data_IF_789903602947
#
_entry.id   IF_789903602947
#
_cell.length_a   1.000
_cell.length_b   1.000
_cell.length_c   1.000
_cell.angle_alpha   90.00
_cell.angle_beta   90.00
_cell.angle_gamma   90.00
#
_symmetry.space_group_name_H-M   'P 1'
#
loop_
_entity.id
_entity.type
_entity.pdbx_description
1 polymer ?
#
# COMPACT_ATOMS: atom_id res chain seq x y z
N UNK A 1 2.21 -21.60 -16.90
CA UNK A 1 1.23 -22.18 -17.74
C UNK A 1 1.23 -21.53 -19.18
N UNK A 2 0.99 -20.29 -18.48
CA UNK A 2 0.58 -19.26 -19.68
C UNK A 2 1.68 -19.34 -20.92
N UNK A 3 3.35 -19.06 -20.11
CA UNK A 3 4.13 -18.76 -21.05
C UNK A 3 4.31 -20.27 -22.36
N UNK A 4 3.65 -21.27 -21.72
CA UNK A 4 3.95 -23.16 -22.85
C UNK A 4 2.29 -22.19 -23.46
N UNK A 5 1.43 -22.06 -23.05
CA UNK A 5 0.59 -21.51 -24.29
C UNK A 5 0.89 -20.93 -25.48
N UNK A 6 1.28 -19.77 -24.76
CA UNK A 6 1.92 -18.95 -26.08
C UNK A 6 2.76 -19.55 -26.60
N UNK A 7 3.62 -20.27 -25.82
CA UNK A 7 4.82 -21.35 -27.01
C UNK A 7 4.21 -21.35 -28.31
N UNK A 8 3.37 -22.49 -28.09
CA UNK A 8 2.38 -22.64 -29.45
C UNK A 8 2.22 -22.08 -30.37
N UNK A 9 2.37 -21.06 -30.38
CA UNK A 9 1.99 -19.53 -31.58
C UNK A 9 3.41 -19.96 -31.96
N UNK A 10 4.65 -19.82 -31.31
CA UNK A 10 6.31 -19.59 -31.43
C UNK A 10 6.85 -21.19 -32.59
N UNK A 11 5.66 -21.99 -32.71
CA UNK A 11 6.14 -23.57 -32.86
C UNK A 11 7.22 -24.38 -32.29
N UNK A 12 7.66 -24.06 -30.30
CA UNK A 12 8.11 -24.43 -29.91
C UNK A 12 7.83 -26.01 -29.20
N UNK A 13 6.30 -25.68 -28.76
CA UNK A 13 5.98 -26.39 -27.86
C UNK A 13 4.57 -27.22 -28.59
N UNK A 14 4.21 -28.47 -28.74
CA UNK A 14 3.13 -29.35 -29.59
C UNK A 14 1.75 -28.82 -28.58
N UNK A 15 0.94 -28.96 -29.59
CA UNK A 15 -0.75 -28.24 -29.40
C UNK A 15 -0.96 -29.47 -28.46
N UNK A 16 -0.78 -30.72 -28.89
CA UNK A 16 -1.41 -31.74 -28.15
C UNK A 16 -0.77 -31.81 -26.26
N UNK A 17 0.42 -31.28 -26.40
CA UNK A 17 1.01 -31.36 -25.00
C UNK A 17 0.82 -30.03 -24.24
N UNK A 18 0.03 -29.42 -25.03
CA UNK A 18 -0.89 -28.24 -23.95
C UNK A 18 -2.84 -28.62 -24.07
N UNK A 19 -2.92 -29.72 -24.81
CA UNK A 19 -3.83 -30.02 -24.26
C UNK A 19 -3.83 -31.31 -23.28
N UNK A 20 -3.08 -31.89 -23.41
CA UNK A 20 -2.93 -32.76 -22.46
C UNK A 20 -2.62 -32.22 -20.68
N UNK A 21 -2.23 -31.08 -20.91
CA UNK A 21 -1.48 -30.18 -19.69
C UNK A 21 -3.54 -29.58 -19.17
N UNK A 22 -3.74 -28.43 -20.03
CA UNK A 22 -5.20 -28.48 -19.66
C UNK A 22 -6.45 -29.28 -19.50
N UNK A 23 -6.22 -30.76 -19.65
CA UNK A 23 -6.85 -31.92 -19.22
C UNK A 23 -6.52 -32.53 -17.82
N UNK A 24 -5.34 -32.70 -17.71
CA UNK A 24 -5.19 -32.53 -16.42
C UNK A 24 -5.15 -31.69 -15.65
N UNK A 25 -5.01 -30.27 -15.66
CA UNK A 25 -5.66 -29.15 -15.06
C UNK A 25 -6.92 -29.36 -14.93
N UNK A 26 -8.36 -29.20 -15.55
CA UNK A 26 -9.45 -29.98 -15.28
C UNK A 26 -9.97 -30.59 -14.49
N UNK A 27 -9.47 -32.09 -14.70
CA UNK A 27 -9.52 -32.76 -13.67
C UNK A 27 -9.29 -32.45 -12.77
N UNK A 28 -8.69 -31.75 -11.91
CA UNK A 28 -8.13 -31.06 -10.64
C UNK A 28 -10.00 -30.89 -10.11
N UNK A 29 -10.82 -29.93 -11.08
CA UNK A 29 -12.27 -29.79 -11.14
C UNK A 29 -13.12 -31.00 -10.47
N UNK A 30 -13.22 -32.13 -11.17
CA UNK A 30 -14.16 -33.05 -10.63
C UNK A 30 -13.25 -33.57 -8.76
N UNK A 31 -12.53 -33.53 -8.46
CA UNK A 31 -12.29 -33.18 -7.16
C UNK A 31 -13.08 -32.38 -6.25
N UNK A 32 -13.91 -31.55 -6.83
CA UNK A 32 -14.98 -30.77 -5.95
C UNK A 32 -15.38 -31.37 -5.05
N UNK A 33 -15.22 -30.86 -3.93
CA UNK A 33 -15.87 -31.61 -2.39
C UNK A 33 -14.99 -32.49 -1.81
N UNK A 34 -13.69 -33.28 -2.46
CA UNK A 34 -12.55 -34.02 -1.39
C UNK A 34 -11.60 -32.86 -1.36
N UNK A 35 -11.00 -31.54 -2.35
CA UNK A 35 -9.99 -30.54 -2.28
C UNK A 35 -11.09 -29.13 -2.08
N UNK A 36 -9.89 -28.23 -1.56
CA UNK A 36 -10.31 -27.15 -1.12
C UNK A 36 -11.00 -26.18 -2.62
N UNK A 37 -11.67 -25.27 -2.54
CA UNK A 37 -11.88 -24.52 -3.62
C UNK A 37 -11.20 -23.40 -4.21
N UNK A 38 -10.16 -23.04 -3.23
CA UNK A 38 -9.03 -22.27 -3.95
C UNK A 38 -8.41 -22.71 -4.70
N UNK A 39 -7.82 -24.26 -4.57
CA UNK A 39 -7.27 -25.14 -5.09
C UNK A 39 -7.67 -25.62 -6.48
N UNK A 40 -8.76 -25.37 -7.04
CA UNK A 40 -9.68 -25.66 -8.15
C UNK A 40 -9.95 -24.24 -9.19
N UNK A 41 -10.04 -23.45 -8.32
CA UNK A 41 -10.15 -22.21 -8.60
C UNK A 41 -9.21 -22.01 -9.52
N UNK A 42 -7.56 -22.31 -8.34
CA UNK A 42 -6.36 -21.71 -9.21
C UNK A 42 -5.84 -22.62 -10.49
N UNK A 43 -6.57 -24.33 -9.75
CA UNK A 43 -6.50 -25.13 -11.56
C UNK A 43 -7.00 -24.51 -13.05
N UNK A 44 -8.39 -24.05 -12.72
CA UNK A 44 -9.36 -23.76 -13.98
C UNK A 44 -8.30 -22.01 -14.03
N UNK A 45 -8.36 -21.21 -13.89
CA UNK A 45 -7.81 -19.83 -13.87
C UNK A 45 -6.57 -19.71 -15.16
N UNK A 46 -5.51 -20.67 -15.18
CA UNK A 46 -4.69 -20.72 -15.60
C UNK A 46 -4.86 -21.17 -16.86
N UNK A 47 -5.66 -21.99 -17.46
CA UNK A 47 -6.52 -22.75 -18.20
C UNK A 47 -7.22 -21.57 -19.31
N UNK A 48 -7.59 -21.25 -18.49
CA UNK A 48 -8.73 -19.55 -19.18
C UNK A 48 -7.82 -18.66 -19.75
N UNK A 49 -6.96 -18.32 -18.62
CA UNK A 49 -5.87 -17.64 -19.16
C UNK A 49 -5.19 -17.44 -20.18
N UNK A 50 -4.74 -18.84 -20.77
CA UNK A 50 -4.26 -19.59 -21.66
C UNK A 50 -4.85 -19.68 -23.20
N UNK A 51 -5.68 -19.12 -23.19
CA UNK A 51 -6.86 -19.29 -24.30
C UNK A 51 -6.64 -18.12 -25.25
N UNK A 52 -6.59 -16.90 -24.47
CA UNK A 52 -6.78 -15.99 -25.41
C UNK A 52 -5.26 -15.86 -26.36
N UNK A 53 -4.17 -16.84 -25.79
CA UNK A 53 -3.20 -16.92 -27.20
C UNK A 53 -3.41 -18.00 -27.26
N UNK A 54 -3.60 -19.20 -27.19
CA UNK A 54 -3.91 -20.48 -27.50
C UNK A 54 -4.65 -21.15 -28.36
N UNK A 55 -5.80 -20.48 -27.86
CA UNK A 55 -7.48 -21.08 -28.20
C UNK A 55 -8.03 -21.35 -29.66
N UNK A 56 -7.16 -20.59 -30.56
CA UNK A 56 -7.54 -20.61 -32.27
C UNK A 56 -6.45 -21.68 -32.37
N UNK A 57 -5.55 -22.23 -32.13
CA UNK A 57 -4.48 -22.89 -32.06
C UNK A 57 -4.47 -24.34 -32.33
N UNK A 58 -5.35 -24.51 -30.84
CA UNK A 58 -5.81 -25.48 -29.99
C UNK A 58 -6.98 -26.06 -30.89
N UNK A 59 -8.25 -25.35 -30.86
CA UNK A 59 -9.40 -25.05 -31.32
C UNK A 59 -9.21 -26.15 -33.11
N UNK A 60 -8.24 -25.64 -33.54
CA UNK A 60 -7.86 -25.71 -35.31
C UNK A 60 -7.03 -27.60 -35.21
N UNK A 61 -6.70 -27.95 -34.11
CA UNK A 61 -5.61 -28.92 -33.79
C UNK A 61 -6.52 -30.10 -33.68
N UNK A 62 -7.48 -30.01 -31.98
CA UNK A 62 -8.20 -31.01 -32.01
C UNK A 62 -9.25 -29.95 -31.35
N UNK A 63 -10.85 -29.29 -32.30
CA UNK A 63 -11.81 -29.02 -31.54
C UNK A 63 -12.54 -29.89 -30.59
N UNK A 64 -12.33 -31.14 -30.41
CA UNK A 64 -13.10 -32.16 -29.77
C UNK A 64 -12.59 -32.08 -28.23
N UNK A 65 -11.35 -32.44 -28.21
CA UNK A 65 -10.47 -32.44 -26.79
C UNK A 65 -10.64 -30.79 -26.24
N UNK A 66 -10.96 -29.67 -26.83
CA UNK A 66 -10.69 -28.83 -26.66
C UNK A 66 -12.22 -28.36 -26.08
N UNK A 67 -13.28 -28.69 -26.32
CA UNK A 67 -14.79 -29.25 -26.08
C UNK A 67 -14.92 -29.77 -24.96
N UNK A 68 -14.29 -31.16 -24.68
CA UNK A 68 -14.35 -31.52 -23.31
C UNK A 68 -13.80 -30.87 -22.21
N UNK A 69 -12.98 -30.20 -22.44
CA UNK A 69 -11.94 -29.75 -21.15
C UNK A 69 -12.86 -28.42 -21.21
N UNK A 70 -13.73 -27.71 -22.21
CA UNK A 70 -14.41 -27.21 -21.81
C UNK A 70 -16.00 -27.32 -20.91
N UNK A 71 -16.54 -28.62 -21.41
CA UNK A 71 -17.23 -28.84 -21.09
C UNK A 71 -17.51 -29.36 -19.59
N UNK A 72 -16.37 -29.70 -19.35
CA UNK A 72 -15.94 -29.65 -17.73
C UNK A 72 -15.80 -28.69 -16.80
N UNK A 73 -14.98 -27.53 -17.42
CA UNK A 73 -15.17 -26.29 -16.83
C UNK A 73 -16.56 -25.52 -16.49
N UNK A 74 -17.39 -25.81 -17.55
CA UNK A 74 -18.67 -25.04 -17.41
C UNK A 74 -19.43 -26.08 -16.59
N UNK A 75 -19.36 -27.25 -16.27
CA UNK A 75 -20.22 -27.91 -15.33
C UNK A 75 -19.34 -27.63 -13.73
N UNK A 76 -18.36 -27.18 -13.79
CA UNK A 76 -17.83 -26.62 -12.50
C UNK A 76 -18.19 -25.01 -12.36
N UNK A 77 -17.93 -24.42 -13.64
CA UNK A 77 -18.28 -22.80 -12.91
C UNK A 77 -20.24 -23.30 -12.54
N UNK A 78 -20.80 -23.57 -13.16
CA UNK A 78 -22.14 -23.90 -13.09
C UNK A 78 -22.59 -24.19 -11.00
N UNK A 79 -21.52 -24.96 -10.74
CA UNK A 79 -21.83 -25.21 -9.18
C UNK A 79 -20.69 -24.29 -8.04
N UNK A 80 -19.94 -23.33 -8.81
CA UNK A 80 -18.82 -22.46 -8.10
C UNK A 80 -19.93 -21.56 -7.51
N UNK A 81 -19.00 -21.61 -5.81
CA UNK A 81 -20.04 -20.85 -5.26
C UNK A 81 -18.67 -20.07 -4.33
N UNK A 82 -19.68 -18.23 -4.32
CA UNK A 82 -19.14 -17.25 -4.81
C UNK A 82 -19.33 -16.34 -3.08
N UNK A 83 -19.46 -16.88 -1.94
CA UNK A 83 -19.23 -16.28 -0.81
C UNK A 83 -18.62 -15.25 -0.38
N UNK A 84 -17.01 -14.87 -1.29
CA UNK A 84 -16.40 -13.92 -0.72
C UNK A 84 -17.16 -12.72 -1.32
N UNK A 85 -17.46 -12.80 -2.43
CA UNK A 85 -18.08 -11.32 -3.39
C UNK A 85 -18.67 -10.23 -2.38
N UNK A 86 -19.42 -10.95 -1.64
CA UNK A 86 -20.06 -9.92 -0.49
C UNK A 86 -19.19 -8.86 0.38
N UNK A 87 -18.33 -9.88 0.64
CA UNK A 87 -17.44 -9.32 1.72
C UNK A 87 -16.42 -8.43 0.77
N UNK A 88 -15.63 -8.76 -0.54
CA UNK A 88 -14.91 -8.24 -1.44
C UNK A 88 -15.32 -6.96 -2.22
N UNK A 89 -16.58 -6.97 -2.47
CA UNK A 89 -17.12 -5.53 -3.44
C UNK A 89 -16.79 -4.43 -3.21
N UNK A 90 -16.51 -3.44 -3.98
CA UNK A 90 -16.22 -1.41 -3.23
C UNK A 90 -17.22 -1.47 -3.13
N UNK A 91 -18.65 -1.44 -4.28
CA UNK A 91 -19.96 -0.76 -3.84
C UNK A 91 -21.07 -1.96 -3.66
N UNK A 92 -21.91 -1.44 -3.14
CA UNK A 92 -23.05 -1.91 -2.66
C UNK A 92 -24.14 -2.25 -3.69
N UNK A 93 -24.04 -1.36 -4.65
CA UNK A 93 -25.29 -1.65 -5.62
C UNK A 93 -24.49 -2.19 -6.80
N UNK A 94 -24.94 -3.10 -8.04
CA UNK A 94 -24.90 -3.43 -9.25
C UNK A 94 -25.07 -2.58 -10.09
N UNK A 95 -25.69 -1.91 -9.99
CA UNK A 95 -25.45 -0.09 -10.96
C UNK A 95 -24.95 0.59 -10.74
N UNK A 96 -23.84 1.34 -11.85
CA UNK A 96 -24.35 0.80 -13.38
C UNK A 96 -23.68 -0.37 -13.64
N UNK A 97 -23.01 -1.12 -12.22
CA UNK A 97 -21.45 -1.96 -13.40
C UNK A 97 -21.59 -3.44 -12.08
N UNK A 98 -21.86 -4.61 -12.37
CA UNK A 98 -21.86 -5.15 -11.31
C UNK A 98 -20.54 -5.49 -10.80
N UNK A 99 -20.51 -5.87 -10.09
CA UNK A 99 -18.87 -6.62 -9.57
C UNK A 99 -19.00 -7.43 -9.10
N UNK A 100 -18.50 -8.66 -10.27
CA UNK A 100 -18.51 -9.99 -10.69
C UNK A 100 -17.08 -10.34 -10.19
N UNK A 101 -17.07 -11.60 -9.82
CA UNK A 101 -15.59 -12.85 -9.31
C UNK A 101 -15.29 -12.99 -10.61
N UNK A 102 -13.95 -12.73 -10.29
CA UNK A 102 -13.01 -12.99 -11.54
C UNK A 102 -13.40 -13.98 -11.99
N UNK A 103 -13.46 -15.49 -11.80
CA UNK A 103 -13.55 -16.24 -12.93
C UNK A 103 -15.09 -16.20 -13.39
N UNK A 104 -16.27 -15.83 -13.05
CA UNK A 104 -16.98 -15.74 -13.37
C UNK A 104 -17.44 -14.72 -14.52
N UNK A 105 -16.57 -13.61 -14.30
CA UNK A 105 -16.46 -12.45 -15.36
C UNK A 105 -15.29 -13.42 -16.43
N UNK A 106 -14.28 -14.16 -16.09
CA UNK A 106 -13.02 -14.57 -17.42
C UNK A 106 -14.45 -15.48 -17.72
N UNK A 107 -14.69 -16.45 -17.50
CA UNK A 107 -15.45 -17.42 -18.15
C UNK A 107 -16.06 -17.07 -19.14
N UNK A 108 -17.26 -15.96 -18.75
CA UNK A 108 -18.04 -15.17 -19.43
C UNK A 108 -17.29 -14.59 -20.60
N UNK A 109 -16.07 -14.33 -20.40
CA UNK A 109 -14.98 -13.23 -21.75
C UNK A 109 -14.73 -14.56 -22.39
N UNK A 110 -14.51 -15.50 -21.72
CA UNK A 110 -13.97 -17.03 -23.07
C UNK A 110 -15.20 -17.47 -23.72
N UNK A 111 -16.06 -17.37 -23.03
CA UNK A 111 -17.63 -17.86 -23.68
C UNK A 111 -17.41 -17.32 -25.28
N UNK A 112 -17.34 -15.16 -24.78
CA UNK A 112 -17.64 -14.63 -25.78
C UNK A 112 -16.59 -14.74 -26.74
N UNK A 113 -15.10 -15.08 -26.45
CA UNK A 113 -14.08 -15.29 -27.42
C UNK A 113 -14.27 -16.25 -28.29
N UNK A 114 -14.79 -17.86 -26.98
CA UNK A 114 -14.93 -18.65 -28.19
C UNK A 114 -15.69 -18.34 -29.17
N UNK A 115 -17.53 -17.56 -29.24
CA UNK A 115 -18.12 -17.25 -30.02
C UNK A 115 -17.72 -16.70 -31.18
N UNK A 116 -16.93 -15.72 -30.80
CA UNK A 116 -15.91 -14.62 -31.81
C UNK A 116 -14.65 -16.09 -32.32
N UNK A 117 -14.57 -16.91 -32.23
CA UNK A 117 -13.78 -17.72 -33.10
C UNK A 117 -12.39 -17.53 -32.94
N UNK A 118 -12.42 -17.12 -31.26
CA UNK A 118 -10.75 -17.37 -30.54
C UNK A 118 -9.93 -15.97 -31.46
N UNK A 119 -11.34 -14.96 -31.82
CA UNK A 119 -10.10 -13.67 -32.55
C UNK A 119 -10.41 -12.55 -30.84
N UNK A 120 -9.13 -12.01 -31.30
CA UNK A 120 -9.05 -11.08 -30.75
C UNK A 120 -7.74 -10.02 -31.06
N UNK A 121 -8.11 -8.62 -30.54
CA UNK A 121 -7.52 -7.31 -31.40
C UNK A 121 -6.28 -6.65 -30.27
N UNK A 122 -6.06 -7.16 -29.15
CA UNK A 122 -4.75 -6.34 -28.20
C UNK A 122 -3.90 -7.12 -28.67
N UNK A 123 -3.40 -7.96 -28.19
CA UNK A 123 -2.60 -8.48 -27.90
C UNK A 123 -1.07 -8.62 -29.19
N UNK A 124 -0.27 -8.21 -28.72
CA UNK A 124 1.13 -7.85 -29.42
C UNK A 124 1.75 -9.34 -30.00
N UNK A 125 1.52 -9.77 -31.01
CA UNK A 125 1.91 -11.29 -30.86
C UNK A 125 3.38 -11.29 -32.35
N UNK A 126 4.32 -10.90 -31.56
CA UNK A 126 5.26 -10.67 -32.16
C UNK A 126 6.19 -11.70 -33.28
N UNK A 127 5.62 -12.50 -32.57
CA UNK A 127 5.86 -13.89 -33.15
C UNK A 127 5.14 -14.16 -34.77
N UNK A 128 4.22 -13.37 -35.41
CA UNK A 128 3.87 -12.89 -36.41
C UNK A 128 4.55 -12.64 -37.79
N UNK A 129 5.65 -12.09 -36.70
CA UNK A 129 6.50 -11.09 -37.71
C UNK A 129 7.40 -12.22 -38.72
N UNK A 130 7.57 -13.11 -37.97
CA UNK A 130 8.87 -14.21 -37.91
C UNK A 130 8.48 -15.65 -38.51
N UNK A 131 7.66 -15.71 -39.69
CA UNK A 131 7.12 -16.76 -40.81
C UNK A 131 8.18 -18.40 -40.49
N UNK A 132 9.13 -17.60 -40.45
CA UNK A 132 10.55 -18.99 -40.67
C UNK A 132 10.09 -19.70 -39.50
N UNK A 133 9.33 -19.70 -38.17
CA UNK A 133 9.66 -20.27 -36.90
C UNK A 133 8.31 -21.48 -37.49
N UNK A 134 7.49 -20.92 -38.36
CA UNK A 134 6.51 -21.86 -38.68
C UNK A 134 7.22 -23.06 -39.67
N UNK A 135 7.95 -22.40 -40.98
CA UNK A 135 8.99 -23.34 -41.54
C UNK A 135 9.84 -24.39 -40.86
N UNK A 136 10.66 -23.69 -39.85
CA UNK A 136 11.80 -24.39 -39.40
C UNK A 136 11.38 -24.78 -38.15
N UNK A 137 10.52 -24.17 -37.27
CA UNK A 137 10.31 -25.00 -35.80
C UNK A 137 10.11 -26.51 -35.98
N UNK A 138 10.65 -26.90 -34.64
CA UNK A 138 10.47 -28.04 -34.31
C UNK A 138 9.82 -28.40 -32.58
N UNK A 139 8.26 -27.99 -32.72
CA UNK A 139 7.61 -28.48 -31.76
C UNK A 139 7.88 -29.29 -30.63
N UNK A 140 8.47 -29.07 -29.32
CA UNK A 140 9.09 -30.35 -28.36
C UNK A 140 7.72 -30.88 -27.73
N UNK A 141 7.96 -32.09 -27.85
CA UNK A 141 6.57 -32.96 -26.86
C UNK A 141 6.91 -32.23 -24.91
N UNK A 142 6.22 -32.08 -24.38
CA UNK A 142 6.37 -32.19 -23.31
C UNK A 142 5.55 -33.26 -22.55
N UNK A 143 6.52 -33.80 -21.34
CA UNK A 143 6.15 -34.58 -20.49
C UNK A 143 4.58 -34.35 -19.66
N UNK A 144 3.81 -35.26 -19.77
CA UNK A 144 2.66 -34.95 -19.03
C UNK A 144 3.06 -35.08 -17.33
N UNK A 145 2.42 -33.63 -16.81
CA UNK A 145 2.21 -33.00 -16.28
C UNK A 145 1.18 -33.05 -15.02
N UNK A 146 1.64 -34.24 -14.11
CA UNK A 146 0.64 -34.64 -12.80
C UNK A 146 0.76 -33.41 -11.89
N UNK A 147 -0.70 -32.54 -11.59
CA UNK A 147 -0.86 -31.90 -10.43
C UNK A 147 -0.38 -32.73 -9.37
N UNK A 148 0.11 -31.75 -8.50
CA UNK A 148 0.58 -32.53 -7.19
C UNK A 148 -1.03 -32.71 -6.15
N UNK A 149 -1.14 -34.17 -5.63
CA UNK A 149 -1.87 -33.98 -4.66
C UNK A 149 -2.44 -33.28 -3.59
N UNK A 150 -3.84 -33.07 -3.20
CA UNK A 150 -4.51 -32.23 -2.38
C UNK A 150 -3.69 -31.86 -0.52
N UNK A 151 -2.92 -31.17 -0.70
CA UNK A 151 -2.29 -30.84 0.71
C UNK A 151 -3.10 -29.97 1.42
N UNK A 152 -3.39 -29.82 2.79
CA UNK A 152 -4.04 -28.75 3.33
C UNK A 152 -2.99 -27.77 3.57
N UNK A 153 -1.78 -27.39 3.61
CA UNK A 153 -0.85 -27.01 4.02
C UNK A 153 -0.54 -26.19 3.00
N UNK A 154 -1.02 -26.28 1.53
CA UNK A 154 -0.57 -25.49 0.46
C UNK A 154 -1.45 -24.47 0.74
N UNK A 155 -1.03 -23.21 0.44
CA UNK A 155 -2.05 -21.95 0.42
C UNK A 155 -2.25 -21.69 -1.03
N UNK A 156 -3.11 -21.53 -1.62
CA UNK A 156 -3.37 -21.36 -2.87
C UNK A 156 -3.79 -19.62 -2.84
N UNK A 157 -3.75 -18.92 -3.87
CA UNK A 157 -4.18 -17.27 -3.98
C UNK A 157 -5.65 -16.72 -3.49
N UNK A 158 -5.93 -15.92 -3.21
CA UNK A 158 -7.15 -15.60 -2.57
C UNK A 158 -7.81 -15.39 -3.61
N UNK A 159 -9.38 -15.52 -4.00
CA UNK A 159 -10.23 -15.03 -5.53
C UNK A 159 -10.24 -13.49 -4.67
N UNK A 160 -10.74 -12.60 -5.91
CA UNK A 160 -10.53 -11.53 -5.83
C UNK A 160 -12.01 -11.34 -6.65
N UNK A 161 -12.43 -9.65 -6.38
CA UNK A 161 -13.73 -9.26 -7.47
C UNK A 161 -13.22 -8.29 -8.42
N UNK A 162 -13.92 -8.03 -9.53
CA UNK A 162 -13.37 -7.35 -10.69
C UNK A 162 -14.14 -6.08 -10.18
N UNK A 163 -12.65 -5.10 -10.03
CA UNK A 163 -13.46 -3.80 -10.21
C UNK A 163 -13.48 -2.95 -10.93
N UNK A 164 -14.54 -1.97 -11.67
CA UNK A 164 -15.10 -1.57 -12.62
C UNK A 164 -16.38 -0.09 -12.25
N UNK A 165 -15.15 1.37 -12.92
CA UNK A 165 -15.61 2.39 -12.61
C UNK A 165 -16.04 2.89 -13.64
N UNK A 166 -15.23 2.54 -14.86
CA UNK A 166 -15.60 3.10 -15.94
C UNK A 166 -16.30 2.52 -17.65
N UNK A 167 -17.41 2.50 -17.79
CA UNK A 167 -17.98 2.93 -19.06
C UNK A 167 -18.09 4.57 -19.21
N UNK A 168 -16.75 4.91 -20.10
CA UNK A 168 -17.01 6.39 -20.42
C UNK A 168 -18.02 6.68 -20.98
N UNK A 169 -19.14 6.46 -20.39
CA UNK A 169 -20.60 7.65 -20.54
C UNK A 169 -20.07 9.02 -21.59
N UNK A 170 -19.61 9.48 -22.92
CA UNK A 170 -19.40 10.44 -23.32
C UNK A 170 -20.66 11.53 -23.31
N UNK A 171 -20.97 11.85 -21.93
CA UNK A 171 -21.83 12.54 -21.51
C UNK A 171 -20.71 13.57 -20.56
N UNK A 172 -19.88 14.21 -20.58
CA UNK A 172 -19.26 14.93 -19.44
C UNK A 172 -18.54 16.06 -20.77
N UNK A 173 -19.18 16.59 -21.55
CA UNK A 173 -18.81 18.06 -22.13
C UNK A 173 -17.20 18.46 -23.24
N UNK A 174 -16.87 17.55 -23.20
CA UNK A 174 -15.38 17.13 -24.00
C UNK A 174 -15.65 16.89 -25.38
N UNK A 175 -16.05 17.75 -26.31
CA UNK A 175 -15.50 17.65 -27.31
C UNK A 175 -14.53 17.55 -28.26
N UNK A 176 -14.20 15.97 -27.73
CA UNK A 176 -12.83 15.63 -28.58
C UNK A 176 -13.46 15.57 -29.98
N UNK A 177 -12.78 16.22 -31.55
CA UNK A 177 -12.91 16.06 -32.24
C UNK A 177 -11.76 14.95 -32.97
N UNK A 178 -11.94 13.98 -32.86
CA UNK A 178 -12.07 12.50 -33.80
C UNK A 178 -12.14 11.31 -32.70
N UNK A 179 -12.78 10.38 -33.25
CA UNK A 179 -13.36 9.24 -32.96
C UNK A 179 -12.07 8.70 -31.57
N UNK A 180 -13.14 9.17 -30.29
CA UNK A 180 -11.90 8.42 -29.24
C UNK A 180 -12.38 6.73 -29.42
N UNK A 181 -11.13 6.05 -28.84
CA UNK A 181 -11.43 4.61 -29.20
C UNK A 181 -11.86 4.06 -27.66
N UNK A 182 -13.07 3.24 -28.63
CA UNK A 182 -13.86 3.15 -27.65
C UNK A 182 -13.52 1.72 -26.72
N UNK A 183 -13.66 2.26 -25.48
CA UNK A 183 -13.15 1.10 -24.03
C UNK A 183 -13.80 -0.62 -24.72
N UNK A 184 -12.89 -1.38 -24.32
CA UNK A 184 -13.75 -2.42 -24.56
C UNK A 184 -14.67 -2.75 -23.75
N UNK A 185 -15.89 -3.84 -23.86
CA UNK A 185 -16.86 -3.62 -23.26
C UNK A 185 -16.31 -4.80 -21.71
N UNK A 186 -17.19 -4.97 -20.95
CA UNK A 186 -16.59 -5.48 -19.43
C UNK A 186 -16.49 -7.19 -19.45
N UNK A 187 -17.10 -7.78 -21.01
CA UNK A 187 -17.20 -9.15 -20.62
C UNK A 187 -16.62 -9.49 -22.01
N UNK A 188 -15.54 -8.87 -22.71
CA UNK A 188 -15.12 -8.83 -23.85
C UNK A 188 -13.30 -9.29 -22.98
N UNK A 189 -12.69 -10.16 -24.15
CA UNK A 189 -11.40 -10.46 -23.65
C UNK A 189 -10.20 -9.85 -23.76
N UNK A 190 -10.33 -8.52 -24.64
CA UNK A 190 -9.77 -7.51 -24.83
C UNK A 190 -9.40 -6.84 -23.42
N UNK A 191 -10.65 -6.51 -22.71
CA UNK A 191 -10.64 -5.97 -21.44
C UNK A 191 -9.57 -6.33 -20.63
N UNK A 192 -10.29 -7.80 -19.97
CA UNK A 192 -9.04 -8.79 -19.41
C UNK A 192 -7.46 -8.43 -19.42
N UNK A 193 -7.52 -8.88 -20.88
CA UNK A 193 -6.08 -8.71 -21.51
C UNK A 193 -5.77 -7.35 -21.05
N UNK A 194 -6.27 -6.18 -21.04
CA UNK A 194 -5.88 -4.90 -20.86
C UNK A 194 -5.32 -4.80 -19.09
N UNK A 195 -6.45 -4.93 -18.44
CA UNK A 195 -6.65 -5.21 -17.05
C UNK A 195 -5.55 -5.89 -16.39
N UNK A 196 -4.77 -7.10 -17.16
CA UNK A 196 -3.92 -7.75 -16.58
C UNK A 196 -2.94 -7.29 -17.12
N UNK A 197 -3.08 -7.10 -18.02
CA UNK A 197 -1.23 -6.51 -18.50
C UNK A 197 -0.95 -4.96 -17.60
N UNK A 198 -2.10 -4.08 -17.36
CA UNK A 198 -1.41 -3.11 -16.37
C UNK A 198 -1.93 -3.94 -15.39
N UNK A 199 -1.96 -4.78 -14.32
CA UNK A 199 -2.26 -4.74 -13.06
C UNK A 199 -0.85 -5.59 -12.97
N UNK A 200 -0.11 -6.42 -14.04
CA UNK A 200 1.14 -6.98 -14.14
C UNK A 200 2.34 -5.66 -14.16
N UNK A 201 1.93 -4.50 -14.80
CA UNK A 201 2.68 -3.84 -14.96
C UNK A 201 3.14 -2.63 -13.92
N UNK A 202 2.13 -2.34 -13.38
CA UNK A 202 1.86 -1.86 -12.07
C UNK A 202 2.28 -2.72 -10.65
N UNK A 203 2.26 -3.80 -10.69
CA UNK A 203 2.94 -5.20 -9.66
C UNK A 203 4.35 -5.41 -10.35
N UNK A 204 4.83 -5.43 -11.16
CA UNK A 204 6.37 -5.02 -11.44
C UNK A 204 6.55 -3.88 -10.72
N UNK A 205 6.09 -2.77 -11.17
CA UNK A 205 6.27 -1.70 -10.85
C UNK A 205 6.66 -0.79 -9.40
N UNK A 206 5.93 -1.32 -8.82
CA UNK A 206 5.41 -0.90 -7.10
C UNK A 206 5.10 -1.75 -6.36
N UNK A 207 5.37 -1.67 -4.83
CA UNK A 207 5.29 -2.39 -3.35
C UNK A 207 3.80 -1.78 -3.01
N UNK A 208 3.33 -0.98 -3.31
CA UNK A 208 1.83 -0.73 -2.33
C UNK A 208 1.29 0.18 -2.88
N UNK A 209 -0.01 -0.60 -3.61
CA UNK A 209 -1.12 0.47 -4.23
C UNK A 209 -1.63 1.70 -3.65
N UNK A 210 -1.91 1.90 -2.19
CA UNK A 210 -2.61 2.65 -1.80
C UNK A 210 -1.65 3.92 -1.27
N UNK A 211 -0.50 3.44 -0.99
CA UNK A 211 1.11 4.34 -1.12
C UNK A 211 1.15 5.23 -2.29
N UNK A 212 1.18 4.50 -3.58
CA UNK A 212 1.24 4.77 -5.15
C UNK A 212 0.31 5.91 -5.31
N UNK A 213 -1.29 5.52 -4.80
CA UNK A 213 -2.10 6.73 -5.01
C UNK A 213 -2.03 8.00 -4.44
N UNK A 214 -1.54 7.90 -2.74
CA UNK A 214 -1.45 8.70 -2.26
C UNK A 214 0.08 9.59 -2.43
N UNK A 215 0.90 9.11 -3.05
CA UNK A 215 2.11 9.66 -3.83
C UNK A 215 2.13 10.17 -5.14
N UNK A 216 1.50 10.27 -6.14
CA UNK A 216 0.94 10.29 -7.26
C UNK A 216 -0.05 11.36 -6.78
N UNK A 217 -1.36 11.35 -6.04
CA UNK A 217 -2.16 12.54 -6.40
C UNK A 217 -1.84 13.38 -5.25
N UNK A 218 -0.59 13.20 -4.04
CA UNK A 218 -0.38 14.97 -3.15
C UNK A 218 1.16 15.35 -4.48
N UNK A 219 1.55 14.42 -4.76
CA UNK A 219 2.50 15.16 -6.22
C UNK A 219 1.67 15.72 -7.25
N UNK A 220 0.33 14.92 -8.08
CA UNK A 220 0.20 15.97 -8.70
C UNK A 220 -0.80 16.94 -8.16
N UNK A 221 -1.22 17.38 -7.04
CA UNK A 221 -1.79 18.39 -6.36
C UNK A 221 -0.43 19.43 -6.12
N UNK A 222 0.67 19.04 -5.95
CA UNK A 222 1.91 20.10 -6.08
C UNK A 222 1.69 20.67 -6.85
N UNK A 223 2.29 19.80 -8.24
CA UNK A 223 2.14 20.84 -9.55
C UNK A 223 1.31 22.04 -9.96
N UNK A 224 -0.50 21.59 -8.85
CA UNK A 224 -1.78 22.37 -9.78
C UNK A 224 -2.02 23.12 -8.09
N UNK A 225 -0.77 23.87 -7.52
CA UNK A 225 -1.08 24.73 -6.92
C UNK A 225 -1.97 24.13 -5.31
N UNK A 226 -1.78 23.00 -5.25
CA UNK A 226 -2.81 22.26 -4.21
C UNK A 226 -4.38 22.36 -4.52
N UNK A 227 -4.62 22.73 -5.45
CA UNK A 227 -6.33 23.40 -5.77
C UNK A 227 -6.41 21.26 -6.34
N UNK A 228 -8.06 21.42 -4.82
CA UNK A 228 -8.44 20.44 -4.94
C UNK A 228 -10.09 20.67 -4.44
N UNK A 229 -11.41 20.18 -5.12
CA UNK A 229 -12.43 20.34 -4.14
C UNK A 229 -12.73 19.63 -3.06
N UNK A 230 -11.89 19.43 -2.07
CA UNK A 230 -11.83 19.18 -0.72
C UNK A 230 -13.37 18.71 -0.07
N UNK A 231 -14.39 19.75 -0.41
CA UNK A 231 -15.47 20.06 0.19
C UNK A 231 -16.58 18.97 -0.47
N UNK A 232 -15.97 17.78 -1.36
CA UNK A 232 -16.92 17.06 -2.51
C UNK A 232 -16.65 16.05 -1.15
N UNK A 233 -15.16 15.80 -0.18
CA UNK A 233 -15.01 14.93 0.30
C UNK A 233 -15.32 14.54 2.42
N UNK A 234 -16.44 15.63 2.13
CA UNK A 234 -16.70 15.90 3.47
C UNK A 234 -17.44 15.20 4.43
N UNK A 235 -18.06 14.03 3.68
CA UNK A 235 -18.57 12.47 4.32
C UNK A 235 -17.44 11.53 5.06
N UNK A 236 -16.23 11.99 4.78
CA UNK A 236 -14.85 11.22 5.16
C UNK A 236 -14.92 11.64 6.57
N UNK A 237 -14.88 12.98 6.93
CA UNK A 237 -14.51 13.41 7.95
C UNK A 237 -15.73 12.83 9.27
N UNK A 238 -16.06 12.04 9.22
CA UNK A 238 -17.70 11.17 10.36
C UNK A 238 -16.97 9.57 10.08
N UNK A 239 -16.28 8.90 9.53
CA UNK A 239 -15.61 7.94 9.33
C UNK A 239 -14.48 7.68 10.45
N UNK A 240 -14.36 6.29 10.70
CA UNK A 240 -13.17 5.37 11.71
C UNK A 240 -12.32 6.16 11.41
N UNK A 241 -11.20 6.91 12.15
CA UNK A 241 -9.88 7.55 12.13
C UNK A 241 -9.19 6.36 11.05
N UNK A 242 -8.94 4.76 11.47
CA UNK A 242 -8.13 3.76 10.87
C UNK A 242 -8.98 3.73 9.34
N UNK A 243 -10.17 4.22 8.96
CA UNK A 243 -10.58 3.62 7.58
C UNK A 243 -9.71 4.12 6.45
N UNK A 244 -10.02 3.79 5.15
CA UNK A 244 -8.69 4.00 4.33
C UNK A 244 -8.87 5.11 3.44
N UNK A 245 -10.23 5.83 3.60
CA UNK A 245 -10.79 6.89 2.50
C UNK A 245 -10.35 8.18 3.93
N UNK A 246 -10.27 8.06 5.06
CA UNK A 246 -9.83 9.00 6.19
C UNK A 246 -8.28 9.53 6.48
N UNK A 247 -7.35 8.00 5.88
CA UNK A 247 -6.47 7.73 5.73
C UNK A 247 -5.49 8.32 4.56
N UNK A 248 -5.93 8.18 3.73
CA UNK A 248 -5.84 8.86 2.44
C UNK A 248 -5.64 10.04 2.60
N UNK A 249 -6.46 10.58 3.34
CA UNK A 249 -6.71 12.03 3.00
C UNK A 249 -5.59 12.30 4.19
N UNK A 250 -5.63 12.43 5.49
CA UNK A 250 -4.25 12.90 6.31
C UNK A 250 -2.82 12.17 5.91
N UNK A 251 -3.06 11.48 5.15
CA UNK A 251 -1.20 10.78 4.48
C UNK A 251 -1.12 11.78 2.89
N UNK A 252 -2.12 12.02 2.04
CA UNK A 252 -2.03 13.35 1.44
C UNK A 252 -1.41 14.64 2.02
N UNK A 253 -2.51 15.01 2.66
CA UNK A 253 -2.19 16.43 3.91
C UNK A 253 -0.61 16.55 4.29
N UNK A 254 -0.39 15.54 4.70
CA UNK A 254 0.98 15.06 5.23
C UNK A 254 2.13 14.87 4.49
N UNK A 255 1.75 15.17 3.23
CA UNK A 255 3.02 15.02 2.06
C UNK A 255 2.95 16.17 1.49
N UNK A 256 1.32 16.74 1.14
CA UNK A 256 1.64 18.61 1.14
C UNK A 256 2.01 19.83 1.77
N UNK A 257 2.21 19.27 2.79
CA UNK A 257 2.87 20.12 4.08
C UNK A 257 4.48 19.73 3.54
N UNK A 258 4.98 19.05 3.39
CA UNK A 258 6.28 18.22 2.85
C UNK A 258 6.59 18.96 1.32
N UNK A 259 5.58 19.06 0.40
CA UNK A 259 5.88 19.68 -1.14
C UNK A 259 5.96 21.22 -0.39
N UNK A 260 5.09 21.39 0.35
CA UNK A 260 5.06 23.27 0.85
C UNK A 260 5.40 23.54 2.06
N UNK A 261 4.39 24.09 2.96
CA UNK A 261 4.49 24.46 4.39
C UNK A 261 3.14 24.32 5.05
N UNK A 262 3.21 24.03 6.56
CA UNK A 262 1.57 24.13 7.25
C UNK A 262 0.80 25.02 6.86
N UNK A 263 1.20 26.63 7.37
CA UNK A 263 -0.13 27.08 7.10
C UNK A 263 -0.30 28.04 5.57
N UNK A 264 -0.02 27.26 4.46
CA UNK A 264 -0.45 27.02 3.10
C UNK A 264 -1.07 26.19 2.57
N UNK A 265 -0.74 25.26 3.04
CA UNK A 265 -1.52 24.21 3.07
C UNK A 265 -3.37 24.35 3.70
N UNK A 266 -2.64 24.69 5.10
CA UNK A 266 -4.10 24.68 5.70
C UNK A 266 -4.92 26.24 5.81
N UNK A 267 -4.17 27.09 4.73
CA UNK A 267 -5.23 28.39 4.26
C UNK A 267 -6.14 28.14 2.91
N UNK A 268 -5.24 26.83 1.68
CA UNK A 268 -6.02 26.46 0.66
C UNK A 268 -7.25 25.21 1.60
N UNK A 269 -7.28 24.41 2.24
CA UNK A 269 -8.32 23.38 3.16
C UNK A 269 -9.17 24.19 4.03
N UNK A 270 -10.87 23.65 3.68
CA UNK A 270 -11.32 24.15 4.09
C UNK A 270 -11.30 24.15 5.08
N UNK A 271 -11.71 24.53 6.86
CA UNK A 271 -11.54 24.19 7.87
C UNK A 271 -12.62 23.33 8.33
N UNK A 272 -13.16 22.44 8.16
CA UNK A 272 -13.84 20.91 8.52
C UNK A 272 -13.06 20.39 8.21
N UNK A 273 -12.02 20.57 7.47
CA UNK A 273 -10.92 19.18 7.60
C UNK A 273 -9.82 19.69 7.86
N UNK A 274 -9.78 20.72 9.19
CA UNK A 274 -8.45 21.31 10.28
C UNK A 274 -8.20 20.06 10.82
N UNK A 275 -9.16 19.02 11.26
CA UNK A 275 -9.06 18.46 12.39
C UNK A 275 -8.53 16.63 11.38
N UNK A 276 -8.09 16.96 10.14
CA UNK A 276 -7.20 15.65 9.50
C UNK A 276 -5.87 16.40 9.55
N UNK A 277 -5.60 17.46 9.62
CA UNK A 277 -4.58 17.97 9.74
C UNK A 277 -3.26 17.21 10.18
N UNK A 278 -2.09 17.29 9.78
CA UNK A 278 -1.31 16.63 10.93
C UNK A 278 -0.92 17.11 12.01
N UNK A 279 -0.09 17.42 13.21
CA UNK A 279 0.27 18.31 14.25
C UNK A 279 1.20 19.61 13.34
N UNK A 280 1.15 20.43 14.19
CA UNK A 280 2.05 21.39 13.35
C UNK A 280 3.93 21.48 13.40
N UNK A 281 4.71 21.12 12.33
CA UNK A 281 6.25 20.57 12.42
C UNK A 281 6.64 21.67 13.17
N UNK A 282 6.70 21.35 14.55
CA UNK A 282 7.51 21.82 15.49
C UNK A 282 8.12 21.68 16.42
N UNK A 283 9.57 22.08 16.83
CA UNK A 283 10.62 21.47 17.77
C UNK A 283 9.69 21.60 19.02
N UNK A 284 10.19 20.37 19.94
CA UNK A 284 9.39 20.04 20.75
C UNK A 284 10.61 20.03 21.88
N UNK A 285 11.17 21.36 22.43
CA UNK A 285 12.07 21.01 23.55
C UNK A 285 11.88 20.80 24.76
N UNK A 286 11.81 19.52 25.43
CA UNK A 286 11.34 18.59 26.56
C UNK A 286 11.73 19.45 28.04
N UNK A 287 13.10 19.93 27.54
CA UNK A 287 13.47 20.93 28.96
C UNK A 287 13.51 22.02 29.05
N UNK A 288 12.41 23.25 28.05
CA UNK A 288 11.95 24.21 28.05
C UNK A 288 10.80 24.03 28.96
N UNK A 289 9.58 22.93 28.76
CA UNK A 289 8.61 23.08 29.84
C UNK A 289 8.42 22.34 30.72
N UNK A 290 9.90 22.11 31.13
CA UNK A 290 10.37 20.98 32.53
C UNK A 290 11.63 21.86 33.28
N UNK A 291 11.60 22.87 33.67
CA UNK A 291 12.78 23.04 34.03
C UNK A 291 13.58 22.22 35.39
N UNK A 292 12.72 21.91 36.06
CA UNK A 292 13.24 20.74 37.07
C UNK A 292 13.43 19.47 36.69
N UNK A 293 13.63 18.66 35.74
CA UNK A 293 14.62 17.78 35.34
C UNK A 293 16.00 18.05 35.94
N UNK A 294 16.28 16.94 36.23
CA UNK A 294 18.10 16.80 36.70
C UNK A 294 18.93 16.70 35.93
N UNK A 295 18.41 16.48 34.41
CA UNK A 295 19.30 16.82 33.43
C UNK A 295 19.30 17.76 32.31
N UNK A 296 18.33 18.99 33.02
CA UNK A 296 18.06 20.52 32.46
C UNK A 296 19.48 21.29 32.56
N UNK A 297 20.08 21.34 33.34
CA UNK A 297 21.83 21.91 33.66
C UNK A 297 22.23 21.37 32.34
N UNK A 298 22.66 20.49 32.15
CA UNK A 298 23.59 20.33 31.34
C UNK A 298 23.35 20.51 29.71
N UNK A 299 21.41 19.84 29.69
CA UNK A 299 21.09 20.41 28.53
C UNK A 299 21.68 21.58 28.08
N UNK A 300 20.89 22.76 29.01
CA UNK A 300 21.49 23.89 28.61
C UNK A 300 22.96 24.25 28.14
N UNK A 301 23.83 23.62 28.86
CA UNK A 301 25.04 23.73 29.08
C UNK A 301 25.62 23.22 27.32
N UNK A 302 25.33 22.07 26.87
CA UNK A 302 25.37 21.61 25.58
C UNK A 302 24.83 22.63 24.36
N UNK A 303 23.38 23.01 25.02
CA UNK A 303 22.89 23.86 23.88
C UNK A 303 23.89 25.05 23.67
N UNK A 304 24.30 25.68 24.47
CA UNK A 304 25.58 26.89 24.89
C UNK A 304 27.00 26.59 24.53
N UNK A 305 27.05 25.19 24.80
CA UNK A 305 28.98 25.16 23.89
C UNK A 305 28.91 24.96 22.36
N UNK A 306 27.32 24.76 22.15
CA UNK A 306 27.13 24.37 20.49
C UNK A 306 26.86 25.94 20.17
N UNK A 307 25.98 26.93 20.69
CA UNK A 307 26.01 28.10 20.34
C UNK A 307 27.12 28.85 19.99
N UNK A 308 28.35 28.59 20.76
CA UNK A 308 29.60 29.24 21.46
C UNK A 308 30.24 28.78 20.92
N UNK A 309 30.19 27.56 19.56
CA UNK A 309 30.90 27.07 18.59
C UNK A 309 32.59 26.40 19.35
N UNK A 310 31.61 25.78 20.07
CA UNK A 310 33.25 24.79 20.87
C UNK A 310 33.87 23.68 20.15
N UNK A 311 35.12 23.62 20.42
CA UNK A 311 35.16 22.38 19.35
C UNK A 311 34.55 21.20 19.68
N UNK A 312 34.33 20.52 18.76
CA UNK A 312 33.75 19.05 19.44
C UNK A 312 34.09 18.10 20.09
N UNK A 313 35.59 17.63 20.16
CA UNK A 313 36.28 17.28 21.70
C UNK A 313 35.86 17.72 22.67
N UNK A 314 35.27 18.67 22.89
CA UNK A 314 35.19 19.54 24.29
C UNK A 314 33.18 19.87 24.53
N UNK A 315 32.55 19.94 23.35
CA UNK A 315 31.40 19.49 23.51
C UNK A 315 30.89 17.56 23.81
N UNK A 316 32.08 16.81 23.31
CA UNK A 316 31.85 15.45 23.89
C UNK A 316 31.68 14.64 24.81
N UNK A 317 32.97 15.80 25.41
CA UNK A 317 33.62 15.53 26.46
C UNK A 317 32.69 16.33 27.71
N UNK A 318 31.51 17.34 27.26
CA UNK A 318 31.02 17.45 28.62
C UNK A 318 29.77 16.53 28.38
N UNK A 319 29.33 15.97 27.40
CA UNK A 319 28.24 14.79 27.06
C UNK A 319 28.68 13.66 28.12
N UNK A 320 29.85 13.52 27.53
CA UNK A 320 30.12 11.98 28.16
C UNK A 320 30.38 12.15 29.80
N UNK A 321 30.73 12.98 30.62
CA UNK A 321 30.77 13.53 31.81
C UNK A 321 29.30 13.50 32.41
N UNK A 322 28.36 13.97 31.52
CA UNK A 322 26.61 14.36 31.74
C UNK A 322 26.00 12.77 31.93
N UNK A 323 26.43 12.00 31.31
CA UNK A 323 26.28 10.17 30.75
C UNK A 323 26.40 9.88 32.21
N UNK A 324 27.77 9.88 32.69
CA UNK A 324 28.92 9.05 34.27
C UNK A 324 28.13 9.66 35.15
N UNK A 325 27.90 10.88 35.35
CA UNK A 325 26.94 10.88 36.28
C UNK A 325 25.37 10.93 36.89
N UNK A 326 24.78 10.25 35.43
CA UNK A 326 23.45 9.52 35.57
C UNK A 326 23.98 8.00 36.01
N UNK A 327 24.82 7.02 35.48
CA UNK A 327 25.38 5.66 36.28
C UNK A 327 25.77 6.04 37.51
N UNK A 328 25.66 6.56 38.05
CA UNK A 328 26.87 6.94 39.39
C UNK A 328 25.34 6.91 40.35
N UNK A 329 24.43 7.78 39.57
CA UNK A 329 23.09 7.59 41.09
C UNK A 329 22.11 6.50 40.76
N UNK A 330 22.24 5.72 39.68
CA UNK A 330 21.69 4.50 39.61
C UNK A 330 22.25 2.99 40.82
N UNK A 331 23.84 3.47 40.80
CA UNK A 331 24.09 2.86 41.99
C UNK A 331 24.38 3.12 43.25
N UNK A 332 23.83 4.06 43.24
CA UNK A 332 23.76 4.43 45.43
C UNK A 332 22.28 4.18 45.59
N UNK A 333 21.74 2.79 45.53
CA UNK A 333 20.15 2.50 45.90
C UNK A 333 20.77 1.09 46.29
N UNK A 334 20.52 1.21 47.08
CA UNK A 334 20.94 -0.51 48.08
C UNK A 334 19.66 -1.45 48.48
N UNK A 335 19.88 -2.06 49.06
CA UNK A 335 19.63 -3.85 48.55
C UNK A 335 18.09 -4.50 48.04
N UNK A 336 18.71 -5.65 47.59
CA UNK A 336 17.21 -7.03 47.48
C UNK A 336 16.86 -7.34 48.99
N UNK A 337 15.62 -6.76 49.48
CA UNK A 337 14.73 -7.44 50.24
C UNK A 337 13.40 -8.32 48.95
N UNK A 338 14.20 -9.81 49.24
CA UNK A 338 13.36 -10.64 48.52
C UNK A 338 12.25 -11.46 48.79
N UNK A 339 10.91 -10.51 48.90
CA UNK A 339 9.83 -11.30 49.10
C UNK A 339 8.19 -10.74 48.30
N UNK A 340 8.04 -11.79 47.13
CA UNK A 340 7.45 -12.03 46.02
C UNK A 340 6.34 -11.80 46.38
N UNK A 341 5.33 -11.24 45.99
CA UNK A 341 3.73 -11.12 45.85
C UNK A 341 3.71 -10.13 44.43
N UNK A 342 3.44 -10.49 43.28
CA UNK A 342 2.97 -9.98 41.93
C UNK A 342 1.83 -9.73 42.57
N UNK A 343 0.82 -8.46 42.54
CA UNK A 343 -0.41 -7.82 41.97
C UNK A 343 -0.03 -6.61 41.26
N UNK A 344 -0.76 -7.35 40.34
CA UNK A 344 -1.78 -6.06 39.00
C UNK A 344 -2.49 -5.15 39.88
N UNK A 345 -2.55 -4.10 39.42
CA UNK A 345 -3.09 -2.50 39.64
C UNK A 345 -3.41 -2.22 38.50
N UNK A 346 -5.03 -1.73 37.99
CA UNK A 346 -5.66 -1.71 36.92
C UNK A 346 -5.35 0.04 36.59
N UNK A 347 -5.19 0.67 36.04
CA UNK A 347 -5.75 2.26 35.74
C UNK A 347 -6.44 2.44 35.76
N UNK A 348 -7.15 3.47 36.78
CA UNK A 348 -8.58 4.02 36.71
C UNK A 348 -8.60 5.88 36.16
N UNK A 349 -9.47 5.39 35.10
CA UNK A 349 -9.13 6.85 34.41
C UNK A 349 -10.44 7.87 35.49
N UNK A 350 -10.28 9.18 35.66
CA UNK A 350 -11.12 10.11 36.39
C UNK A 350 -10.99 11.73 35.39
N UNK A 351 -12.11 11.84 34.63
CA UNK A 351 -12.42 12.72 34.17
C UNK A 351 -12.69 13.47 35.00
N UNK A 352 -12.22 14.83 34.90
CA UNK A 352 -13.80 15.98 35.82
C UNK A 352 -13.81 17.57 34.49
N UNK A 353 -15.30 17.85 34.23
CA UNK A 353 -15.59 18.43 33.72
C UNK A 353 -15.75 19.97 34.94
N UNK A 354 -14.52 20.98 34.57
CA UNK A 354 -15.44 22.57 34.54
C UNK A 354 -15.55 23.79 33.96
N UNK A 355 -16.02 24.11 33.32
CA UNK A 355 -16.41 25.31 33.01
C UNK A 355 -15.53 26.96 33.46
N UNK A 356 -15.04 27.47 32.86
CA UNK A 356 -15.55 29.02 32.73
C UNK A 356 -14.82 29.76 31.88
N UNK A 357 -15.88 30.68 31.13
CA UNK A 357 -15.82 31.66 30.09
C UNK A 357 -14.88 33.00 30.49
N UNK A 358 -13.89 33.44 30.06
CA UNK A 358 -14.14 35.08 30.47
C UNK A 358 -12.72 35.70 29.07
N UNK A 359 -13.53 36.27 28.30
CA UNK A 359 -12.62 36.88 27.66
C UNK A 359 -11.91 38.75 28.41
N UNK A 360 -10.91 38.89 27.84
CA UNK A 360 -10.05 40.05 27.52
C UNK A 360 -9.07 40.26 27.00
N UNK A 361 -9.08 41.16 25.60
CA UNK A 361 -8.24 41.87 24.90
C UNK A 361 -7.49 42.16 25.84
N UNK A 362 -5.78 41.77 25.42
CA UNK A 362 -5.08 43.38 25.41
C UNK A 362 -3.55 42.63 24.75
N UNK A 363 -3.82 42.97 23.62
CA UNK A 363 -2.18 44.01 23.06
C UNK A 363 -1.08 43.37 23.39
N UNK A 364 -0.14 43.23 22.18
CA UNK A 364 1.67 43.33 21.78
C UNK A 364 1.77 44.51 23.05
N UNK A 365 2.72 44.09 24.07
CA UNK A 365 3.40 45.49 24.53
C UNK A 365 4.46 45.10 24.98
N UNK A 366 5.95 44.91 24.22
CA UNK A 366 7.25 45.11 24.28
C UNK A 366 7.61 45.04 25.63
N UNK A 367 8.03 44.25 26.70
CA UNK A 367 8.90 44.23 27.78
C UNK A 367 9.87 44.09 27.64
N UNK A 368 11.40 44.45 27.26
CA UNK A 368 12.33 44.32 28.29
C UNK A 368 12.70 44.09 29.10
N UNK A 369 12.67 43.16 30.20
CA UNK A 369 12.80 42.59 31.33
C UNK A 369 13.99 41.59 32.02
N UNK A 370 14.53 42.42 32.53
CA UNK A 370 15.79 41.57 33.01
C UNK A 370 15.91 40.35 33.17
N UNK A 371 16.61 39.04 32.99
CA UNK A 371 16.33 37.87 33.66
C UNK A 371 17.03 37.67 34.75
N UNK A 372 16.58 37.19 35.92
CA UNK A 372 16.58 36.71 36.96
C UNK A 372 18.22 36.25 37.61
N UNK A 373 19.08 36.31 36.66
CA UNK A 373 20.68 35.91 36.43
C UNK A 373 21.62 36.62 37.26
N UNK A 374 20.77 38.28 37.94
CA UNK A 374 21.99 38.51 38.54
C UNK A 374 22.40 38.29 40.11
N UNK A 375 21.93 36.90 40.60
CA UNK A 375 21.65 36.93 42.07
C UNK A 375 22.43 35.89 42.47
N UNK A 376 22.81 34.86 41.47
CA UNK A 376 23.23 33.64 42.16
C UNK A 376 25.24 33.71 42.12
N UNK A 377 25.64 33.94 42.90
CA UNK A 377 27.36 33.85 43.52
C UNK A 377 27.90 32.85 42.48
N UNK A 378 28.88 33.20 42.05
CA UNK A 378 30.05 32.25 41.14
C UNK A 378 31.15 32.16 42.10
N UNK A 379 30.61 31.38 42.84
CA UNK A 379 32.06 30.43 44.14
C UNK A 379 31.45 29.72 44.26
N UNK A 380 32.15 28.35 44.14
CA UNK A 380 31.30 26.91 44.22
C UNK A 380 33.34 26.83 44.74
N UNK A 381 33.60 26.05 45.86
CA UNK A 381 34.90 25.68 46.34
C UNK A 381 35.33 24.03 46.41
N UNK A 382 34.74 23.77 45.26
CA UNK A 382 34.90 22.33 44.87
C UNK A 382 35.40 22.57 43.04
N UNK A 383 35.81 23.75 42.46
CA UNK A 383 36.11 23.20 41.19
C UNK A 383 37.56 24.24 40.87
N UNK A 384 37.87 24.88 42.31
CA UNK A 384 39.00 26.16 42.15
C UNK A 384 40.31 24.93 41.99
N UNK A 385 40.48 23.80 41.75
CA UNK A 385 41.92 22.76 41.81
C UNK A 385 42.04 22.46 40.72
N UNK A 386 41.67 23.19 39.71
CA UNK A 386 42.16 22.72 38.31
C UNK A 386 43.20 23.07 37.77
N UNK A 387 43.28 24.90 38.14
CA UNK A 387 44.05 25.65 37.42
C UNK A 387 45.64 26.41 38.05
N UNK A 388 46.46 25.29 38.73
CA UNK A 388 47.37 25.52 39.24
C UNK A 388 48.61 24.27 38.85
N UNK A 389 49.06 23.99 37.41
CA UNK A 389 50.37 23.75 37.50
C UNK A 389 50.92 24.77 36.26
N UNK A 390 52.46 25.35 36.81
CA UNK A 390 53.06 26.05 36.42
C UNK A 390 53.59 24.94 35.05
N UNK A 391 54.75 25.90 34.38
CA UNK A 391 55.22 24.44 33.37
C UNK A 391 56.93 24.74 34.00
N UNK A 392 57.05 22.76 33.57
CA UNK A 392 58.47 22.74 33.77
C UNK A 392 59.12 22.69 32.36
N UNK A 393 60.00 23.27 32.41
CA UNK A 393 61.55 23.31 31.79
C UNK A 393 62.25 22.13 31.21
#
# INVERSE_FOLDING_TARGET
>A
VLFLSISVNCYTVQKASILGLYESFVEVTLDAGRSSQARTDWYTYPILYGLPYSGHLLAAHDLSALNDILGTLEVYMAKHQCPHVSLLRVWESDDPHPQENYLDCLWAQICNLRNGGWVEKVTWRLYDSFPSLKEHGQPHKLSPLTPPDYDAEVIYPLPSVIFRISELLPDGGAKFTKEAPVLPGAHTIERFLIDEHLAILMYNLSFNRVMWFIEWFSYHLSNYQLQWSWKEWSSSLTLDPMSPQKRLITEALCRLIRFSYFENVKRLLPKSFYILLPPQPTVINKYESNPDLPSTRTFFRLVDSIRGRLEPQTVLRIAETASQCRGRRRSISEPFDNDGVIRDVEEKYEEDESSDDSHSDHSDVERHGKSPIDTIPLSDPEFDELNDSEPAK
#
